data_IF_438428096885
#
_entry.id   IF_438428096885
#
_cell.length_a   1.000
_cell.length_b   1.000
_cell.length_c   1.000
_cell.angle_alpha   90.00
_cell.angle_beta   90.00
_cell.angle_gamma   90.00
#
_symmetry.space_group_name_H-M   'P 1'
#
loop_
_entity.id
_entity.type
_entity.pdbx_description
1 polymer ?
#
# COMPACT_ATOMS: atom_id res chain seq x y z
N UNK A 1 -2.49 7.97 -8.68
CA UNK A 1 -2.17 6.75 -10.21
C UNK A 1 -2.70 5.76 -9.73
N UNK A 2 -3.68 5.02 -11.28
CA UNK A 2 -4.38 3.81 -10.43
C UNK A 2 -3.98 3.64 -12.36
N UNK A 3 -4.47 1.82 -12.45
CA UNK A 3 -4.95 1.38 -13.76
C UNK A 3 -6.36 1.89 -14.61
N UNK A 4 -7.04 1.69 -13.33
CA UNK A 4 -8.27 1.98 -13.68
C UNK A 4 -8.95 3.91 -13.71
N UNK A 5 -9.45 3.98 -15.22
CA UNK A 5 -9.15 5.60 -15.00
C UNK A 5 -11.09 5.89 -14.70
N UNK A 6 -11.75 5.33 -14.98
CA UNK A 6 -13.34 5.54 -14.34
C UNK A 6 -13.46 5.60 -12.63
N UNK A 7 -12.68 4.41 -12.02
CA UNK A 7 -12.52 5.11 -10.69
C UNK A 7 -11.61 6.39 -9.91
N UNK A 8 -10.49 6.78 -10.94
CA UNK A 8 -9.94 7.61 -10.47
C UNK A 8 -10.92 8.87 -11.28
N UNK A 9 -11.51 9.03 -12.26
CA UNK A 9 -12.37 10.26 -12.70
C UNK A 9 -13.52 10.52 -11.33
N UNK A 10 -13.95 9.35 -10.89
CA UNK A 10 -14.82 9.54 -9.35
C UNK A 10 -14.64 10.04 -8.77
N UNK A 11 -13.28 9.21 -8.26
CA UNK A 11 -12.53 9.76 -6.65
C UNK A 11 -12.20 11.54 -7.15
N UNK A 12 -11.74 11.70 -8.29
CA UNK A 12 -11.58 13.29 -8.34
C UNK A 12 -12.03 14.24 -8.45
N UNK A 13 -13.80 14.12 -8.79
CA UNK A 13 -14.83 14.68 -8.48
C UNK A 13 -15.18 14.35 -7.28
N UNK A 14 -15.83 13.48 -6.44
CA UNK A 14 -15.75 13.75 -4.77
C UNK A 14 -14.97 13.85 -4.25
N UNK A 15 -13.46 14.02 -3.95
CA UNK A 15 -12.60 14.78 -3.37
C UNK A 15 -12.48 16.48 -4.05
N UNK A 16 -12.58 17.15 -4.80
CA UNK A 16 -13.12 18.30 -5.65
C UNK A 16 -14.09 18.92 -5.08
N UNK A 17 -15.30 18.32 -5.04
CA UNK A 17 -16.49 18.32 -4.50
C UNK A 17 -16.47 18.67 -2.63
N UNK A 18 -15.83 17.49 -2.11
CA UNK A 18 -15.61 17.52 -1.33
C UNK A 18 -15.08 18.51 -0.31
N UNK A 19 -13.64 18.34 -0.73
CA UNK A 19 -12.98 19.55 -0.21
C UNK A 19 -12.11 20.50 -0.57
N UNK A 20 -12.89 21.22 -1.68
CA UNK A 20 -12.63 21.94 -2.78
C UNK A 20 -11.22 22.25 -3.10
N UNK A 21 -10.28 21.29 -3.41
CA UNK A 21 -8.91 21.03 -3.65
C UNK A 21 -8.75 20.78 -4.63
N UNK A 22 -7.33 20.98 -5.32
CA UNK A 22 -7.20 20.47 -6.83
C UNK A 22 -6.80 19.01 -6.78
N UNK A 23 -7.39 17.84 -7.31
CA UNK A 23 -6.93 16.83 -7.80
C UNK A 23 -6.34 16.34 -9.03
N UNK A 24 -5.44 16.01 -9.47
CA UNK A 24 -5.16 15.28 -10.93
C UNK A 24 -4.98 13.76 -10.52
N UNK A 25 -5.16 13.29 -11.77
CA UNK A 25 -4.99 12.03 -11.54
C UNK A 25 -4.42 11.21 -13.48
N UNK A 26 -4.21 10.46 -13.26
CA UNK A 26 -3.13 9.81 -14.07
C UNK A 26 -3.48 8.38 -14.52
N UNK A 27 -3.98 7.42 -15.41
CA UNK A 27 -4.36 6.04 -15.26
C UNK A 27 -3.32 5.75 -15.97
N UNK A 28 -2.46 4.49 -15.29
CA UNK A 28 -1.26 3.84 -15.80
C UNK A 28 -1.32 3.01 -15.45
N UNK A 29 -1.03 1.08 -16.08
CA UNK A 29 -0.58 0.11 -15.17
C UNK A 29 0.60 0.36 -14.98
N UNK A 30 1.33 0.28 -13.75
CA UNK A 30 2.17 0.77 -12.92
C UNK A 30 3.28 -0.82 -13.12
N UNK A 31 2.54 -2.09 -13.48
CA UNK A 31 3.52 -3.26 -13.26
C UNK A 31 4.58 -3.47 -14.68
N UNK A 32 4.07 -2.52 -15.37
CA UNK A 32 4.80 -2.17 -16.70
C UNK A 32 5.73 -0.96 -16.52
N UNK A 33 7.03 -1.01 -17.06
CA UNK A 33 8.18 0.04 -17.21
C UNK A 33 7.63 1.28 -18.12
N UNK A 34 6.65 0.83 -18.91
CA UNK A 34 6.25 1.77 -19.69
C UNK A 34 5.38 2.50 -18.47
N UNK A 35 4.48 1.81 -18.33
CA UNK A 35 3.47 2.92 -17.64
C UNK A 35 3.96 3.56 -16.37
N UNK A 36 5.00 2.74 -15.62
CA UNK A 36 5.62 3.55 -15.19
C UNK A 36 6.57 5.31 -15.54
N UNK A 37 6.67 4.82 -16.65
CA UNK A 37 7.48 6.24 -17.45
C UNK A 37 6.82 6.85 -17.43
N UNK A 38 5.90 6.66 -18.11
CA UNK A 38 4.38 7.50 -18.78
C UNK A 38 3.90 8.17 -17.02
N UNK A 39 3.31 7.67 -16.50
CA UNK A 39 3.01 8.42 -15.16
C UNK A 39 4.01 9.25 -14.57
N UNK A 40 5.85 8.89 -14.49
CA UNK A 40 6.16 9.93 -13.74
C UNK A 40 6.40 11.13 -14.92
N UNK A 41 6.02 11.03 -16.38
CA UNK A 41 6.19 12.09 -16.95
C UNK A 41 5.09 12.97 -17.19
N UNK A 42 4.14 12.20 -16.77
CA UNK A 42 2.33 13.03 -16.26
C UNK A 42 3.09 13.69 -15.13
N UNK A 43 3.21 13.10 -14.03
CA UNK A 43 3.32 13.84 -12.63
C UNK A 43 4.26 15.23 -12.57
N UNK A 44 5.54 14.99 -13.46
CA UNK A 44 6.61 16.20 -13.68
C UNK A 44 6.06 17.40 -14.51
N UNK A 45 5.15 16.95 -15.48
CA UNK A 45 4.31 17.69 -16.52
C UNK A 45 3.48 18.54 -15.70
N UNK A 46 2.97 18.19 -14.13
CA UNK A 46 1.65 18.67 -13.68
C UNK A 46 2.25 19.47 -12.39
N UNK A 47 3.31 18.72 -11.48
CA UNK A 47 4.30 19.27 -10.92
C UNK A 47 5.15 19.24 -10.70
N UNK A 48 5.94 20.63 -10.29
CA UNK A 48 7.54 20.65 -10.22
C UNK A 48 7.76 20.35 -9.13
N UNK A 49 7.09 20.74 -8.05
CA UNK A 49 7.18 20.14 -6.66
C UNK A 49 6.10 19.50 -5.95
N UNK A 50 6.23 18.55 -4.84
CA UNK A 50 5.42 17.77 -4.17
C UNK A 50 5.89 17.59 -3.09
N UNK A 51 5.24 17.44 -1.96
CA UNK A 51 5.50 17.23 -0.66
C UNK A 51 5.66 15.46 -0.04
N UNK A 52 5.06 15.19 -0.34
CA UNK A 52 4.89 13.52 -0.31
C UNK A 52 4.48 12.48 -1.40
N UNK A 53 5.21 11.38 -1.21
CA UNK A 53 4.72 9.77 -2.03
C UNK A 53 4.22 9.15 -1.36
N UNK A 54 3.09 8.58 -1.64
CA UNK A 54 2.56 7.41 -0.90
C UNK A 54 2.41 6.01 -1.88
N UNK A 55 3.05 5.23 -0.92
CA UNK A 55 2.58 4.14 -2.33
C UNK A 55 1.26 3.14 -1.56
N UNK A 56 0.42 3.14 -2.12
CA UNK A 56 -0.89 2.05 -1.90
C UNK A 56 -0.65 1.31 -3.20
N UNK A 57 -0.56 1.20 -4.00
CA UNK A 57 -0.73 0.29 -5.15
C UNK A 57 -0.21 -0.91 -4.63
N UNK A 58 -1.51 -1.96 -5.12
CA UNK A 58 -1.21 -3.51 -4.70
C UNK A 58 -2.02 -4.48 -4.94
N UNK A 59 -2.03 -5.41 -5.53
CA UNK A 59 -3.15 -6.15 -6.29
C UNK A 59 -2.33 -7.66 -5.81
N UNK A 60 -2.46 -8.44 -4.79
CA UNK A 60 -1.73 -9.57 -4.77
C UNK A 60 -2.91 -10.92 -4.75
N UNK A 61 -3.00 -11.73 -5.36
CA UNK A 61 -4.09 -12.94 -5.50
C UNK A 61 -3.62 -13.89 -3.90
N UNK A 62 -4.29 -14.41 -3.40
CA UNK A 62 -4.89 -15.79 -2.82
C UNK A 62 -4.82 -16.82 -3.01
N UNK A 63 -4.17 -18.33 -2.76
CA UNK A 63 -4.64 -18.85 -3.86
C UNK A 63 -3.35 -20.52 -2.94
N UNK A 64 -3.84 -21.57 -3.36
CA UNK A 64 -3.53 -22.65 -3.23
C UNK A 64 -2.22 -22.82 -4.30
N UNK A 65 -0.49 -22.75 -3.30
CA UNK A 65 0.50 -22.90 -3.60
C UNK A 65 0.87 -23.84 -5.19
N UNK A 66 -0.21 -24.95 -5.27
CA UNK A 66 0.65 -25.82 -6.31
C UNK A 66 -0.68 -25.56 -7.59
N UNK A 67 -1.27 -24.72 -6.87
CA UNK A 67 -2.28 -23.97 -8.12
C UNK A 67 -2.22 -22.53 -8.82
N UNK A 68 -1.90 -21.95 -8.05
CA UNK A 68 -1.46 -20.34 -8.08
C UNK A 68 -0.34 -20.61 -9.44
N UNK A 69 -0.45 -19.86 -10.23
CA UNK A 69 0.31 -19.71 -11.76
C UNK A 69 1.48 -18.70 -11.02
N UNK A 70 2.68 -18.91 -11.77
CA UNK A 70 3.67 -18.04 -11.71
C UNK A 70 3.69 -16.63 -11.84
N UNK A 71 2.78 -16.49 -12.98
CA UNK A 71 2.50 -15.13 -13.23
C UNK A 71 1.45 -13.68 -12.21
N UNK A 72 0.80 -14.65 -10.91
CA UNK A 72 0.62 -14.00 -9.57
C UNK A 72 1.40 -13.56 -8.92
N UNK A 73 2.90 -14.26 -8.73
CA UNK A 73 3.98 -14.01 -8.32
C UNK A 73 4.54 -12.29 -8.97
N UNK A 74 4.58 -12.95 -10.09
CA UNK A 74 5.66 -11.76 -10.95
C UNK A 74 5.26 -10.17 -11.19
N UNK A 75 2.99 -10.46 -10.83
CA UNK A 75 2.71 -9.71 -11.35
C UNK A 75 2.57 -8.92 -9.76
N UNK A 76 2.66 -9.66 -8.48
CA UNK A 76 2.62 -9.18 -7.40
C UNK A 76 3.78 -8.28 -7.23
N UNK A 77 5.14 -8.80 -7.85
CA UNK A 77 6.10 -8.21 -7.26
C UNK A 77 6.09 -6.87 -8.61
N UNK A 78 5.39 -6.96 -9.54
CA UNK A 78 5.88 -5.89 -10.73
C UNK A 78 5.06 -4.69 -10.13
N UNK A 79 3.89 -4.69 -9.84
CA UNK A 79 2.89 -3.81 -9.51
C UNK A 79 3.25 -3.42 -8.34
N UNK A 80 3.90 -3.94 -6.64
CA UNK A 80 3.82 -3.68 -5.17
C UNK A 80 5.46 -3.15 -5.49
N UNK A 81 6.56 -4.14 -5.42
CA UNK A 81 7.83 -4.07 -5.62
C UNK A 81 8.50 -3.00 -6.28
N UNK A 82 8.36 -3.75 -8.00
CA UNK A 82 8.96 -2.85 -9.01
C UNK A 82 8.53 -1.55 -8.94
N UNK A 83 7.49 -1.72 -9.45
CA UNK A 83 6.85 0.28 -9.07
C UNK A 83 7.42 0.84 -8.46
N UNK A 84 7.39 0.67 -6.41
CA UNK A 84 7.72 1.69 -5.91
C UNK A 84 9.08 1.80 -6.03
N UNK A 85 9.99 1.25 -6.38
CA UNK A 85 11.59 0.96 -6.92
C UNK A 85 11.78 2.09 -8.47
N UNK A 86 10.83 2.00 -8.87
CA UNK A 86 11.04 2.53 -10.57
C UNK A 86 10.56 4.11 -10.25
N UNK A 87 9.63 4.96 -8.92
CA UNK A 87 8.84 5.37 -8.66
C UNK A 87 9.88 6.19 -7.99
N UNK A 88 10.00 5.38 -6.57
CA UNK A 88 11.14 6.14 -5.73
C UNK A 88 12.71 6.79 -6.24
N UNK A 89 12.90 6.26 -7.32
CA UNK A 89 14.23 6.67 -8.05
C UNK A 89 13.99 8.03 -8.87
N UNK A 90 13.04 8.01 -9.19
CA UNK A 90 12.77 8.84 -10.70
C UNK A 90 12.26 10.17 -9.78
N UNK A 91 11.47 10.10 -8.59
CA UNK A 91 10.87 11.23 -7.63
C UNK A 91 11.93 11.75 -6.18
N UNK A 92 13.06 10.60 -6.30
CA UNK A 92 14.05 11.28 -5.16
C UNK A 92 14.84 12.24 -5.22
N UNK A 93 15.00 12.95 -6.31
CA UNK A 93 15.87 14.00 -6.69
C UNK A 93 14.62 15.37 -6.41
N UNK A 94 13.51 15.25 -5.94
CA UNK A 94 12.41 16.24 -6.20
C UNK A 94 12.11 15.82 -4.49
N UNK A 95 11.89 15.10 -3.96
CA UNK A 95 11.30 15.29 -2.46
C UNK A 95 13.01 15.18 -1.51
N UNK A 96 14.28 15.00 -2.12
CA UNK A 96 15.68 14.91 -1.33
C UNK A 96 15.56 16.81 -1.10
N UNK A 97 15.62 17.40 -2.49
CA UNK A 97 15.98 18.43 -2.74
C UNK A 97 15.13 19.47 -1.68
N UNK A 98 13.62 18.89 -0.97
CA UNK A 98 12.83 19.55 -0.34
C UNK A 98 12.36 19.25 1.16
N UNK A 99 13.38 18.09 1.38
CA UNK A 99 13.60 17.05 2.94
C UNK A 99 11.95 16.81 3.24
N UNK A 100 11.69 15.73 2.12
CA UNK A 100 9.94 15.76 2.22
C UNK A 100 9.82 14.18 3.00
N UNK A 101 8.43 13.59 2.52
CA UNK A 101 8.31 12.25 2.90
C UNK A 101 7.84 11.05 2.04
N UNK A 102 7.91 10.05 2.34
CA UNK A 102 7.69 8.97 1.54
C UNK A 102 7.00 8.29 2.71
N UNK A 103 5.24 7.77 2.15
CA UNK A 103 4.90 6.38 3.26
C UNK A 103 4.41 5.30 2.01
N UNK A 104 5.33 4.04 2.23
CA UNK A 104 4.09 3.04 2.10
C UNK A 104 2.73 2.27 2.97
N UNK A 105 2.10 2.01 2.44
CA UNK A 105 1.13 1.38 2.77
C UNK A 105 1.79 -0.10 2.48
N UNK A 106 1.85 -1.33 3.49
CA UNK A 106 2.43 -2.07 2.94
C UNK A 106 1.05 -3.32 3.30
N UNK A 107 1.26 -4.15 4.57
CA UNK A 107 0.88 -5.26 5.11
C UNK A 107 1.06 -5.70 5.82
N UNK A 108 0.19 -6.64 7.81
CA UNK A 108 1.05 -6.69 8.48
C UNK A 108 1.62 -9.08 8.10
N UNK A 109 0.85 -9.13 6.52
CA UNK A 109 1.59 -10.26 6.11
C UNK A 109 2.66 -10.41 5.89
N UNK A 110 3.59 -9.34 5.76
CA UNK A 110 5.28 -9.46 5.73
C UNK A 110 5.88 -10.14 7.45
N UNK A 111 4.98 -9.75 8.33
CA UNK A 111 5.48 -10.87 9.25
C UNK A 111 4.87 -12.10 9.71
N UNK A 112 3.82 -12.16 9.13
CA UNK A 112 3.01 -13.52 9.65
C UNK A 112 2.29 -14.53 8.32
N UNK A 113 3.12 -15.11 7.87
CA UNK A 113 3.14 -15.46 6.80
C UNK A 113 2.13 -16.55 6.40
N UNK A 114 1.11 -16.54 5.19
CA UNK A 114 -0.15 -17.46 5.26
C UNK A 114 0.45 -18.22 4.28
N UNK A 115 0.04 -19.58 4.35
CA UNK A 115 0.51 -20.48 3.20
C UNK A 115 -0.86 -20.26 1.90
N UNK A 116 -1.84 -20.18 2.03
CA UNK A 116 -2.88 -19.08 0.87
C UNK A 116 -2.55 -17.81 0.83
N UNK A 117 -1.52 -17.56 1.15
CA UNK A 117 -1.66 -15.61 0.58
C UNK A 117 0.00 -15.39 0.27
N UNK A 118 0.74 -16.18 0.01
CA UNK A 118 2.42 -16.42 0.13
C UNK A 118 2.96 -15.14 -1.05
N UNK A 119 1.92 -14.95 -2.17
CA UNK A 119 2.25 -13.67 -2.96
C UNK A 119 2.42 -12.69 -2.40
N UNK A 120 0.97 -12.21 -1.71
CA UNK A 120 1.33 -11.06 -0.80
C UNK A 120 2.57 -11.52 0.26
N UNK A 121 2.17 -12.26 0.92
CA UNK A 121 3.87 -12.13 2.41
C UNK A 121 4.63 -12.15 1.44
N UNK A 122 5.37 -12.48 0.79
CA UNK A 122 6.47 -12.56 -0.27
C UNK A 122 6.73 -10.97 -0.51
N UNK A 123 5.52 -10.27 -1.20
CA UNK A 123 5.87 -8.61 -1.76
C UNK A 123 5.77 -8.20 -0.23
N UNK A 124 5.35 -8.09 -0.10
CA UNK A 124 4.91 -7.18 1.63
C UNK A 124 6.02 -7.36 2.23
N UNK A 125 6.67 -8.27 2.50
CA UNK A 125 8.23 -8.45 2.94
C UNK A 125 9.42 -8.21 2.01
N UNK A 126 9.40 -8.15 1.05
CA UNK A 126 10.21 -7.73 0.37
C UNK A 126 10.29 -5.76 -0.18
N UNK A 127 9.28 -5.55 0.05
CA UNK A 127 8.73 -4.23 0.07
C UNK A 127 9.02 -3.67 1.70
N UNK A 128 9.02 -4.09 2.34
CA UNK A 128 9.02 -3.53 3.79
C UNK A 128 10.62 -3.44 4.10
N UNK A 129 11.37 -4.23 3.07
CA UNK A 129 13.04 -4.30 3.36
C UNK A 129 13.37 -3.09 2.94
N UNK A 130 13.15 -3.07 1.48
CA UNK A 130 13.07 -1.79 0.48
C UNK A 130 13.35 -1.00 1.31
N UNK A 131 11.89 0.01 2.08
CA UNK A 131 11.36 1.15 2.46
C UNK A 131 12.47 1.46 3.86
N UNK A 132 12.53 0.02 4.62
CA UNK A 132 13.85 0.13 5.41
C UNK A 132 15.05 0.80 5.31
N UNK A 133 15.64 0.27 4.36
CA UNK A 133 16.90 0.47 3.26
C UNK A 133 16.61 2.00 2.85
N UNK A 134 15.49 2.10 2.25
CA UNK A 134 15.22 3.28 1.64
C UNK A 134 15.32 4.31 2.44
N UNK A 135 14.71 4.43 3.44
CA UNK A 135 14.84 4.77 5.63
C UNK A 135 16.04 5.58 5.24
N UNK A 136 17.21 4.71 5.45
CA UNK A 136 18.70 4.91 5.61
C UNK A 136 19.03 5.43 4.83
N UNK A 137 19.17 5.31 3.82
CA UNK A 137 19.34 6.66 2.74
C UNK A 137 18.97 7.72 2.33
N UNK A 138 17.40 7.82 2.83
CA UNK A 138 16.85 9.31 3.03
C UNK A 138 17.17 9.98 4.56
N UNK A 139 18.21 9.67 5.68
CA UNK A 139 18.79 10.03 6.27
C UNK A 139 20.25 11.20 5.60
N UNK A 140 20.52 10.25 4.76
CA UNK A 140 21.49 11.44 4.31
C UNK A 140 20.90 12.59 3.55
N UNK A 141 20.06 12.43 2.40
CA UNK A 141 19.44 13.24 1.24
C UNK A 141 18.27 13.92 2.27
N UNK A 142 17.86 14.06 3.29
CA UNK A 142 16.97 14.87 4.50
C UNK A 142 15.10 14.32 3.83
N UNK A 143 15.09 12.88 3.56
CA UNK A 143 14.20 12.31 3.52
C UNK A 143 13.55 11.09 4.36
N UNK A 144 12.24 11.42 4.98
CA UNK A 144 11.55 10.59 5.75
C UNK A 144 10.95 9.99 5.06
N UNK A 145 11.16 8.65 5.38
CA UNK A 145 10.49 7.14 4.72
C UNK A 145 9.81 6.48 6.08
N UNK A 146 8.99 5.89 5.79
CA UNK A 146 7.78 4.79 7.05
C UNK A 146 7.24 3.84 6.46
N UNK A 147 6.35 3.46 7.13
CA UNK A 147 6.26 1.74 6.81
C UNK A 147 4.84 1.73 7.28
N UNK A 148 3.40 2.00 6.80
CA UNK A 148 2.67 1.36 7.69
C UNK A 148 1.87 0.14 6.94
N UNK A 149 1.56 -0.66 7.69
CA UNK A 149 1.11 -2.58 7.68
C UNK A 149 -0.28 -2.42 8.43
N UNK A 150 -1.08 -2.29 7.54
CA UNK A 150 -2.36 -2.55 7.70
C UNK A 150 -2.68 -4.01 8.26
N UNK A 151 -3.95 -4.55 8.82
CA UNK A 151 -4.11 -6.08 8.82
C UNK A 151 -5.44 -5.70 8.25
N UNK A 152 -6.24 -6.70 8.53
CA UNK A 152 -7.94 -6.23 7.62
C UNK A 152 -8.29 -5.32 7.53
N UNK A 153 -8.20 -4.57 6.47
CA UNK A 153 -9.39 -3.53 6.22
C UNK A 153 -10.67 -3.38 5.93
N UNK A 154 -12.09 -2.57 5.50
CA UNK A 154 -12.70 -2.49 5.33
C UNK A 154 -13.06 -2.06 3.90
N UNK A 155 -12.77 -2.59 2.83
CA UNK A 155 -12.34 -2.26 1.44
C UNK A 155 -13.20 -3.86 1.33
N UNK A 156 -13.69 -3.45 -0.14
CA UNK A 156 -13.77 -4.24 -1.84
C UNK A 156 -13.10 -5.57 -1.65
N UNK A 157 -11.97 -5.35 -1.48
CA UNK A 157 -10.87 -6.30 -1.26
C UNK A 157 -10.94 -7.04 -0.05
N UNK A 158 -11.47 -6.70 1.00
CA UNK A 158 -12.15 -7.58 2.11
C UNK A 158 -12.80 -8.89 2.14
N UNK A 159 -13.99 -8.31 1.01
CA UNK A 159 -15.22 -8.43 0.99
C UNK A 159 -14.74 -9.87 0.01
N UNK A 160 -14.00 -10.00 -1.18
CA UNK A 160 -13.18 -10.82 -1.78
C UNK A 160 -12.29 -12.07 -0.93
N UNK A 161 -11.89 -11.21 -0.14
CA UNK A 161 -10.71 -12.09 0.97
C UNK A 161 -11.86 -13.37 1.95
N UNK A 162 -12.76 -12.47 2.07
CA UNK A 162 -13.88 -13.25 3.26
C UNK A 162 -14.73 -14.30 2.33
N UNK A 163 -15.04 -13.75 0.98
CA UNK A 163 -15.66 -14.64 0.18
C UNK A 163 -14.86 -16.26 -0.14
N UNK A 164 -13.51 -15.53 -0.31
CA UNK A 164 -12.41 -16.79 -1.20
C UNK A 164 -12.24 -17.95 0.54
N UNK A 165 -11.82 -17.26 1.54
CA UNK A 165 -12.06 -18.07 3.06
C UNK A 165 -13.50 -19.10 2.79
N UNK A 166 -14.36 -17.82 3.17
CA UNK A 166 -15.87 -19.23 3.09
C UNK A 166 -15.52 -20.22 2.09
N UNK A 167 -15.59 -19.67 0.86
CA UNK A 167 -15.98 -21.00 -0.68
C UNK A 167 -14.59 -22.26 0.15
N UNK A 168 -13.48 -21.72 0.28
CA UNK A 168 -12.63 -22.70 1.08
C UNK A 168 -12.59 -23.55 1.75
N UNK A 169 -13.85 -23.16 3.12
CA UNK A 169 -13.76 -23.66 4.41
C UNK A 169 -15.21 -24.34 4.27
N UNK A 170 -15.93 -24.21 3.00
CA UNK A 170 -17.09 -24.31 2.55
C UNK A 170 -18.62 -24.16 4.10
N UNK A 171 -18.44 -22.80 4.13
CA UNK A 171 -19.04 -22.11 5.48
C UNK A 171 -20.01 -20.81 4.70
N UNK A 172 -20.58 -20.01 5.38
CA UNK A 172 -21.22 -18.98 4.87
C UNK A 172 -20.28 -17.44 5.03
N UNK A 173 -20.71 -16.52 4.16
CA UNK A 173 -19.74 -15.48 4.14
C UNK A 173 -19.89 -14.85 5.48
N UNK A 174 -21.05 -14.79 6.48
CA UNK A 174 -21.04 -14.37 7.41
C UNK A 174 -20.48 -15.16 8.69
N UNK A 175 -20.43 -16.46 8.63
CA UNK A 175 -19.33 -17.43 9.30
C UNK A 175 -18.05 -16.80 9.43
N UNK A 176 -17.24 -16.76 7.82
CA UNK A 176 -16.55 -16.63 7.77
C UNK A 176 -15.98 -15.25 8.36
N UNK A 177 -16.87 -14.03 8.08
CA UNK A 177 -16.34 -12.83 8.34
C UNK A 177 -16.58 -13.16 10.21
N UNK A 178 -17.48 -13.54 10.68
CA UNK A 178 -17.55 -13.50 12.03
C UNK A 178 -15.99 -14.73 12.31
N UNK A 179 -15.45 -15.56 11.67
CA UNK A 179 -13.92 -16.24 11.91
C UNK A 179 -13.07 -15.52 11.95
N UNK A 180 -12.72 -14.36 11.33
CA UNK A 180 -11.74 -13.56 10.77
C UNK A 180 -12.44 -12.72 11.61
N UNK A 181 -12.83 -12.01 12.63
CA UNK A 181 -13.02 -11.14 13.36
C UNK A 181 -12.65 -11.03 14.58
N UNK A 182 -13.18 -12.87 14.93
CA UNK A 182 -12.43 -13.82 16.22
C UNK A 182 -11.25 -13.85 16.46
N UNK A 183 -10.86 -14.46 15.11
CA UNK A 183 -9.02 -14.53 15.29
C UNK A 183 -8.10 -13.57 15.05
N UNK A 184 -8.74 -12.22 15.19
CA UNK A 184 -8.43 -10.72 15.18
C UNK A 184 -8.43 -10.34 17.02
N UNK A 185 -9.38 -10.83 17.58
CA UNK A 185 -9.89 -10.27 18.55
C UNK A 185 -10.59 -9.15 19.12
N UNK A 186 -11.32 -8.15 17.21
CA UNK A 186 -11.66 -7.55 17.52
C UNK A 186 -13.28 -7.32 17.09
N UNK A 187 -13.84 -5.80 17.47
CA UNK A 187 -15.48 -6.41 17.53
C UNK A 187 -15.33 -5.85 15.50
N UNK A 188 -14.22 -5.16 15.19
CA UNK A 188 -14.38 -4.92 13.69
C UNK A 188 -13.25 -4.49 12.91
N UNK A 189 -13.37 -4.51 11.65
CA UNK A 189 -12.07 -4.42 10.78
C UNK A 189 -11.34 -3.07 11.00
N UNK A 190 -10.30 -2.78 10.84
CA UNK A 190 -9.64 -0.86 10.40
C UNK A 190 -10.16 -0.35 9.20
N UNK A 191 -10.37 0.85 9.11
CA UNK A 191 -11.09 1.84 7.79
C UNK A 191 -9.90 2.10 7.16
N UNK A 192 -9.81 2.71 5.63
CA UNK A 192 -9.34 3.51 5.12
C UNK A 192 -8.74 4.35 5.70
N UNK A 193 -10.00 5.10 6.67
CA UNK A 193 -9.63 6.69 7.29
C UNK A 193 -8.58 6.48 8.49
N UNK A 194 -9.22 4.94 9.11
CA UNK A 194 -7.66 4.81 10.27
C UNK A 194 -6.40 4.97 9.70
N UNK A 195 -5.97 4.52 8.22
CA UNK A 195 -4.94 4.52 7.73
C UNK A 195 -4.25 5.85 7.63
N UNK A 196 -5.21 6.18 6.36
CA UNK A 196 -5.38 7.90 5.99
C UNK A 196 -4.65 8.91 7.14
N UNK A 197 -5.23 8.56 8.59
CA UNK A 197 -5.31 9.59 9.63
C UNK A 197 -3.72 9.33 10.21
N UNK A 198 -3.32 8.04 10.16
CA UNK A 198 -1.82 7.35 10.26
C UNK A 198 -0.65 8.18 9.10
N UNK A 199 -0.63 7.74 8.13
CA UNK A 199 -0.09 8.24 7.00
C UNK A 199 0.09 9.73 7.09
N UNK A 200 -1.09 10.79 7.52
CA UNK A 200 -1.23 12.08 7.53
C UNK A 200 -0.10 12.53 8.82
N UNK A 201 -0.52 12.14 9.95
CA UNK A 201 0.63 11.55 11.08
C UNK A 201 1.84 11.98 10.62
N UNK A 202 1.91 11.07 9.94
CA UNK A 202 3.70 10.67 9.45
C UNK A 202 4.05 11.70 8.27
N UNK A 203 3.57 12.75 8.14
CA UNK A 203 4.06 13.98 7.32
C UNK A 203 4.02 15.13 8.32
N UNK A 204 3.36 14.51 9.20
CA UNK A 204 3.84 16.36 10.22
C UNK A 204 5.30 16.86 10.20
N UNK A 205 5.62 17.77 9.98
CA UNK A 205 7.10 18.31 10.22
C UNK A 205 7.48 18.20 11.97
N UNK A 206 6.48 17.99 12.74
CA UNK A 206 6.98 18.01 14.21
C UNK A 206 7.28 16.80 14.45
N UNK A 207 6.91 15.64 13.66
CA UNK A 207 7.10 14.22 14.26
C UNK A 207 8.66 13.94 13.35
N UNK A 208 9.07 14.68 12.54
CA UNK A 208 10.21 14.49 11.37
C UNK A 208 11.27 13.74 12.07
N UNK A 209 11.61 13.47 13.14
CA UNK A 209 12.82 12.15 13.73
C UNK A 209 12.11 10.88 13.74
N UNK A 210 10.80 10.82 13.24
CA UNK A 210 9.72 9.47 12.81
C UNK A 210 10.14 9.09 11.47
N UNK A 211 11.49 8.40 11.35
CA UNK A 211 11.96 8.35 10.10
C UNK A 211 12.28 6.26 10.21
N UNK A 212 11.96 5.73 9.05
CA UNK A 212 12.82 4.23 9.42
C UNK A 212 11.85 3.35 9.70
N UNK A 213 10.47 3.82 10.39
CA UNK A 213 9.28 3.36 11.47
C UNK A 213 8.74 2.30 10.62
N UNK A 214 8.26 1.04 11.10
CA UNK A 214 7.36 0.39 10.55
C UNK A 214 5.86 0.21 11.78
N UNK A 215 4.94 0.84 11.43
CA UNK A 215 3.79 1.36 12.66
C UNK A 215 2.76 0.37 11.77
N UNK A 216 2.65 -0.62 12.56
CA UNK A 216 1.25 -1.90 12.59
C UNK A 216 -0.04 -1.36 12.77
N UNK A 217 -0.75 -1.70 12.08
CA UNK A 217 -2.21 -1.24 11.94
C UNK A 217 -3.10 -2.69 11.68
N UNK A 218 -3.00 -3.37 12.70
CA UNK A 218 -3.46 -4.80 12.78
C UNK A 218 -4.08 -5.09 14.22
N UNK A 219 -4.65 -4.41 14.80
CA UNK A 219 -5.55 -5.09 16.16
C UNK A 219 -4.42 -5.82 17.08
N UNK A 220 -3.34 -5.15 16.97
CA UNK A 220 -2.27 -6.80 17.84
C UNK A 220 -2.23 -7.65 17.49
N UNK A 221 -2.65 -7.97 16.02
CA UNK A 221 -1.74 -9.69 15.49
C UNK A 221 -0.84 -10.06 14.74
N UNK A 222 0.01 -8.72 14.88
CA UNK A 222 1.33 -8.79 15.00
C UNK A 222 2.07 -9.78 16.19
N UNK A 223 2.65 -11.35 15.63
CA UNK A 223 3.22 -12.49 16.50
C UNK A 223 4.41 -11.80 17.86
N UNK A 224 5.09 -10.93 17.03
CA UNK A 224 6.53 -10.56 17.71
C UNK A 224 6.45 -8.80 17.96
N UNK A 225 7.04 -8.59 19.13
CA UNK A 225 7.37 -7.37 19.52
C UNK A 225 8.51 -6.53 18.58
#
# INVERSE_FOLDING_TARGET
>A
LSSNNENLEKTKSELQNKYYINVNYYAADLKTKTGCINAIKAVEKEFENFDTLIFSAGATKSGDFLKQPIEDFEDGFALKFYSAVRLSKAFWPTLSKNKRWIVSINGAMCHSPDPFFMVGGAVNAAFLNFTKALSKRGLVDGVNVNSINPGMTSTDRLITIIQNNADREGISFVDAEKNALKNIGLDRFSTPEEIAELAYFLFDPKVRHLTGTEINLDGGKKPTI
#
